data_IF_996109931835
#
_entry.id   IF_996109931835
#
_cell.length_a   1.000
_cell.length_b   1.000
_cell.length_c   1.000
_cell.angle_alpha   90.00
_cell.angle_beta   90.00
_cell.angle_gamma   90.00
#
_symmetry.space_group_name_H-M   'P 1'
#
loop_
_entity.id
_entity.type
_entity.pdbx_description
1 polymer ?
#
# COMPACT_ATOMS: atom_id res chain seq x y z
N UNK A 1 -22.43 -24.82 12.81
CA UNK A 1 -21.30 -24.06 12.28
C UNK A 1 -20.40 -23.84 12.93
N UNK A 2 -18.94 -23.65 12.50
CA UNK A 2 -17.66 -23.12 13.38
C UNK A 2 -18.08 -21.61 13.31
N UNK A 3 -17.87 -21.01 13.89
CA UNK A 3 -17.58 -19.38 13.87
C UNK A 3 -16.70 -18.83 12.85
N UNK A 4 -15.85 -19.63 12.79
CA UNK A 4 -14.32 -19.86 11.74
C UNK A 4 -14.40 -19.34 10.41
N UNK A 5 -15.51 -19.67 9.60
CA UNK A 5 -15.90 -20.14 8.39
C UNK A 5 -17.08 -19.01 7.65
N UNK A 6 -17.43 -17.87 9.23
CA UNK A 6 -18.50 -17.31 8.37
C UNK A 6 -17.72 -15.73 8.26
N UNK A 7 -18.51 -15.40 7.29
CA UNK A 7 -18.35 -13.58 6.55
C UNK A 7 -19.78 -12.83 6.98
N UNK A 8 -19.67 -11.76 7.28
CA UNK A 8 -20.85 -10.67 7.03
C UNK A 8 -20.98 -10.03 5.78
N UNK A 9 -22.10 -10.56 4.62
CA UNK A 9 -21.63 -9.46 3.16
C UNK A 9 -23.24 -8.80 3.40
N UNK A 10 -23.65 -7.91 3.03
CA UNK A 10 -24.09 -6.85 2.83
C UNK A 10 -25.24 -6.78 4.14
N UNK A 11 -24.68 -7.01 5.65
CA UNK A 11 -25.32 -7.57 6.41
C UNK A 11 -26.01 -9.10 6.92
N UNK A 12 -25.64 -9.93 5.78
CA UNK A 12 -26.41 -11.19 5.73
C UNK A 12 -25.13 -12.03 6.27
N UNK A 13 -24.95 -13.17 6.77
CA UNK A 13 -23.98 -13.60 7.13
C UNK A 13 -23.81 -14.56 6.00
N UNK A 14 -22.83 -14.92 5.21
CA UNK A 14 -22.20 -15.75 4.49
C UNK A 14 -21.24 -17.22 4.66
N UNK A 15 -21.23 -18.38 4.28
CA UNK A 15 -20.35 -19.00 4.48
C UNK A 15 -19.57 -19.40 3.60
N UNK A 16 -17.83 -18.96 4.23
CA UNK A 16 -16.82 -19.53 3.39
C UNK A 16 -16.57 -20.96 2.90
N UNK A 17 -17.49 -22.08 3.86
CA UNK A 17 -16.87 -23.38 4.03
C UNK A 17 -16.86 -24.16 2.60
N UNK A 18 -17.93 -23.20 1.58
CA UNK A 18 -18.20 -23.61 -0.60
C UNK A 18 -17.02 -22.70 -1.00
N UNK A 19 -16.38 -22.24 -0.74
CA UNK A 19 -15.54 -21.11 -1.50
C UNK A 19 -13.90 -22.29 -1.76
N UNK A 20 -13.01 -22.44 -2.83
CA UNK A 20 -12.07 -23.14 -3.01
C UNK A 20 -11.01 -22.42 -2.23
N UNK A 21 -9.74 -23.22 -1.82
CA UNK A 21 -8.73 -22.74 -1.37
C UNK A 21 -7.97 -21.30 -2.19
N UNK A 22 -8.02 -21.54 -3.18
CA UNK A 22 -7.33 -20.57 -3.91
C UNK A 22 -8.53 -19.36 -4.31
N UNK A 23 -9.84 -19.27 -4.20
CA UNK A 23 -10.43 -17.78 -4.70
C UNK A 23 -10.29 -16.71 -3.81
N UNK A 24 -10.41 -16.04 -4.44
CA UNK A 24 -9.73 -14.70 -4.15
C UNK A 24 -11.08 -14.22 -3.81
N UNK A 25 -11.45 -12.75 -3.23
CA UNK A 25 -12.65 -12.54 -2.35
C UNK A 25 -13.78 -12.59 -3.29
N UNK A 26 -13.35 -12.00 -5.03
CA UNK A 26 -14.07 -11.26 -6.03
C UNK A 26 -14.99 -13.05 -6.64
N UNK A 27 -13.87 -13.89 -6.48
CA UNK A 27 -14.74 -14.64 -7.29
C UNK A 27 -15.81 -15.40 -6.34
N UNK A 28 -15.60 -15.69 -4.84
CA UNK A 28 -15.96 -15.81 -3.98
C UNK A 28 -17.34 -15.13 -3.96
N UNK A 29 -17.10 -14.02 -4.18
CA UNK A 29 -19.04 -12.97 -3.81
C UNK A 29 -19.56 -13.24 -5.56
N UNK A 30 -18.86 -13.35 -6.54
CA UNK A 30 -18.94 -13.52 -7.84
C UNK A 30 -20.45 -14.86 -8.03
N UNK A 31 -19.75 -15.90 -6.91
CA UNK A 31 -20.08 -17.25 -6.84
C UNK A 31 -21.51 -17.13 -5.91
N UNK A 32 -21.62 -16.45 -5.09
CA UNK A 32 -23.16 -16.68 -4.10
C UNK A 32 -24.04 -15.67 -4.87
N UNK A 33 -23.75 -15.12 -6.09
CA UNK A 33 -24.80 -14.10 -6.76
C UNK A 33 -24.43 -12.61 -6.21
N UNK A 34 -23.52 -12.49 -5.54
CA UNK A 34 -23.07 -10.44 -5.60
C UNK A 34 -22.17 -10.45 -6.37
N UNK A 35 -23.09 -10.06 -7.79
CA UNK A 35 -22.51 -9.71 -9.12
C UNK A 35 -21.76 -8.21 -9.65
N UNK A 36 -22.26 -7.18 -8.72
CA UNK A 36 -21.45 -6.49 -8.63
C UNK A 36 -20.71 -5.47 -8.69
N UNK A 37 -19.16 -6.28 -7.95
CA UNK A 37 -18.22 -6.24 -7.90
C UNK A 37 -17.32 -6.86 -9.42
N UNK A 38 -16.62 -6.23 -10.61
CA UNK A 38 -16.57 -7.12 -11.45
C UNK A 38 -15.03 -7.64 -11.73
N UNK A 39 -14.45 -8.27 -12.53
CA UNK A 39 -13.07 -8.61 -12.52
C UNK A 39 -13.11 -7.55 -13.90
N UNK A 40 -11.78 -6.78 -13.94
CA UNK A 40 -11.55 -5.79 -14.84
C UNK A 40 -10.05 -6.08 -15.15
N UNK A 41 -9.18 -6.47 -14.25
CA UNK A 41 -8.04 -6.46 -14.48
C UNK A 41 -7.28 -7.41 -14.22
N UNK A 42 -7.74 -8.04 -12.27
CA UNK A 42 -7.60 -8.73 -11.81
C UNK A 42 -5.66 -8.71 -11.09
N UNK A 43 -5.03 -7.63 -11.10
CA UNK A 43 -4.14 -7.15 -10.46
C UNK A 43 -4.29 -5.88 -10.57
N UNK A 44 -5.56 -5.49 -9.48
CA UNK A 44 -5.75 -4.51 -8.65
C UNK A 44 -5.48 -3.33 -9.05
N UNK A 45 -5.06 -2.70 -10.89
CA UNK A 45 -4.87 -1.25 -11.33
C UNK A 45 -6.59 -0.67 -11.81
N UNK A 46 -7.29 -1.65 -11.78
CA UNK A 46 -8.76 -0.66 -12.27
C UNK A 46 -10.05 -0.68 -11.64
N UNK A 47 -9.63 -0.98 -9.93
CA UNK A 47 -10.32 -0.68 -8.96
C UNK A 47 -12.33 -1.45 -9.16
N UNK A 48 -12.81 -1.89 -10.66
CA UNK A 48 -13.73 -2.49 -10.95
C UNK A 48 -14.48 -3.48 -9.63
N UNK A 49 -13.18 -3.84 -9.11
CA UNK A 49 -13.83 -5.12 -8.12
C UNK A 49 -13.83 -4.52 -6.55
N UNK A 50 -13.60 -3.18 -6.46
CA UNK A 50 -14.14 -2.45 -5.37
C UNK A 50 -14.91 -3.10 -4.33
N UNK A 51 -14.85 -3.09 -3.00
CA UNK A 51 -15.35 -3.37 -2.11
C UNK A 51 -14.90 -2.64 -0.56
N UNK A 52 -16.06 -2.58 -0.04
CA UNK A 52 -16.22 -2.00 1.69
C UNK A 52 -15.36 -2.96 2.26
N UNK A 53 -14.48 -2.75 3.38
CA UNK A 53 -14.42 -3.67 4.21
C UNK A 53 -14.49 -2.97 5.91
N UNK A 54 -15.37 -3.58 6.66
CA UNK A 54 -14.90 -2.66 8.02
C UNK A 54 -14.10 -3.41 8.85
N UNK A 55 -13.24 -2.40 8.93
CA UNK A 55 -11.61 -2.11 9.61
C UNK A 55 -11.83 -1.05 10.68
N UNK A 56 -10.99 -1.68 12.34
CA UNK A 56 -11.25 -1.03 13.13
C UNK A 56 -10.08 0.38 12.66
N UNK A 57 -10.92 1.51 12.98
CA UNK A 57 -10.62 3.00 13.19
C UNK A 57 -8.72 3.33 13.25
N UNK A 58 -9.12 4.62 12.76
CA UNK A 58 -7.88 5.14 13.76
C UNK A 58 -8.93 6.46 14.53
N UNK A 59 -9.57 6.98 13.84
CA UNK A 59 -10.19 8.20 13.69
C UNK A 59 -11.71 7.92 14.87
N UNK A 60 -12.13 6.60 14.69
CA UNK A 60 -13.53 6.21 14.63
C UNK A 60 -13.11 4.55 15.08
N UNK A 61 -14.36 3.93 15.69
CA UNK A 61 -14.38 2.70 16.01
C UNK A 61 -14.41 1.43 15.26
N UNK A 62 -15.08 1.81 13.85
CA UNK A 62 -15.08 1.36 12.32
C UNK A 62 -15.13 2.30 10.95
N UNK A 63 -14.12 2.23 10.61
CA UNK A 63 -14.33 2.84 9.01
C UNK A 63 -14.07 1.69 7.90
N UNK A 64 -15.16 2.51 6.96
CA UNK A 64 -15.11 1.58 5.98
C UNK A 64 -14.19 2.00 4.94
N UNK A 65 -13.01 0.42 4.87
CA UNK A 65 -11.83 0.56 3.60
C UNK A 65 -12.45 0.29 2.52
N UNK A 66 -12.15 0.70 1.29
CA UNK A 66 -12.39 0.64 0.20
C UNK A 66 -11.37 -0.53 -0.22
N UNK A 67 -11.42 -1.67 -0.59
CA UNK A 67 -10.31 -2.69 -1.36
C UNK A 67 -10.30 -3.45 -2.52
N UNK A 68 -9.55 -3.73 -3.42
CA UNK A 68 -9.58 -4.46 -4.70
C UNK A 68 -9.56 -6.09 -4.34
N UNK A 69 -11.44 -6.41 -4.27
CA UNK A 69 -11.43 -7.81 -3.84
C UNK A 69 -10.81 -8.91 -5.02
N UNK A 70 -10.52 -8.79 -5.73
CA UNK A 70 -9.61 -9.61 -6.57
C UNK A 70 -7.94 -9.87 -5.83
N UNK A 71 -7.87 -9.04 -5.36
CA UNK A 71 -6.23 -9.53 -5.03
C UNK A 71 -6.43 -9.77 -3.30
N UNK A 72 -7.54 -10.01 -2.65
CA UNK A 72 -7.87 -10.59 -1.59
C UNK A 72 -7.79 -11.82 -1.03
N UNK A 73 -7.23 -12.89 -0.77
CA UNK A 73 -7.68 -14.17 -0.59
C UNK A 73 -9.15 -14.19 -0.34
N UNK A 74 -10.06 -15.50 -0.27
CA UNK A 74 -11.54 -15.27 0.04
C UNK A 74 -11.63 -15.86 1.40
N UNK A 75 -10.90 -16.81 2.39
CA UNK A 75 -10.45 -17.29 3.60
C UNK A 75 -9.75 -15.96 4.38
N UNK A 76 -9.41 -14.84 4.11
CA UNK A 76 -8.90 -13.38 5.10
C UNK A 76 -9.93 -13.04 5.44
N UNK A 77 -11.35 -13.21 4.64
CA UNK A 77 -13.07 -12.66 5.21
C UNK A 77 -13.52 -13.08 6.58
N UNK A 78 -12.69 -14.58 6.93
CA UNK A 78 -13.48 -15.14 8.11
C UNK A 78 -13.40 -13.73 8.95
N UNK A 79 -14.86 -14.08 9.85
CA UNK A 79 -14.98 -12.91 10.71
C UNK A 79 -15.23 -12.15 10.64
N UNK A 80 -15.22 -11.51 9.33
CA UNK A 80 -15.35 -10.08 8.68
C UNK A 80 -16.28 -9.51 8.51
N UNK A 81 -16.23 -8.00 8.13
CA UNK A 81 -18.07 -7.57 7.14
C UNK A 81 -17.21 -6.96 6.32
N UNK A 82 -17.93 -7.09 5.14
CA UNK A 82 -17.72 -6.60 4.10
C UNK A 82 -19.35 -5.94 3.28
N UNK A 83 -19.41 -4.94 2.50
CA UNK A 83 -20.66 -4.37 1.66
C UNK A 83 -19.83 -3.93 0.67
N UNK A 84 -20.89 -4.98 -0.73
CA UNK A 84 -20.60 -4.28 -2.14
C UNK A 84 -21.11 -3.22 -2.25
N UNK A 85 -21.52 -3.42 -3.97
CA UNK A 85 -22.15 -2.03 -4.69
C UNK A 85 -23.89 -2.24 -4.12
N UNK A 86 -24.17 -3.76 -4.12
CA UNK A 86 -25.40 -4.07 -4.20
C UNK A 86 -25.93 -3.74 -3.01
N UNK A 87 -24.71 -3.65 -1.53
CA UNK A 87 -25.20 -3.25 -0.81
C UNK A 87 -25.49 -1.85 0.31
N UNK A 88 -25.43 -1.02 -1.05
CA UNK A 88 -25.37 0.11 -0.42
C UNK A 88 -25.91 0.73 -0.68
N UNK A 89 -27.65 0.41 -1.68
CA UNK A 89 -28.76 0.74 -2.68
C UNK A 89 -28.93 -0.06 -3.33
N UNK A 90 -30.56 0.15 -3.99
CA UNK A 90 -30.94 -0.73 -4.58
C UNK A 90 -31.54 0.32 -5.90
N UNK A 91 -32.27 -0.20 -6.95
CA UNK A 91 -32.91 0.61 -8.13
C UNK A 91 -34.13 1.47 -7.93
N UNK A 92 -34.45 1.31 -6.70
CA UNK A 92 -35.34 1.95 -5.78
C UNK A 92 -35.02 2.76 -4.90
N UNK A 93 -34.49 2.45 -4.23
CA UNK A 93 -33.24 3.36 -3.29
C UNK A 93 -31.99 3.30 -3.28
N UNK A 94 -31.46 4.83 -3.99
CA UNK A 94 -30.02 4.53 -4.41
C UNK A 94 -29.92 5.48 -3.09
N UNK A 95 -28.44 4.98 -2.50
CA UNK A 95 -27.17 5.35 -1.73
C UNK A 95 -27.14 6.57 -2.83
N UNK A 96 -26.41 7.67 -1.63
CA UNK A 96 -26.29 9.12 -1.83
C UNK A 96 -25.17 9.32 -3.41
N UNK A 97 -23.92 8.37 -3.18
CA UNK A 97 -23.03 8.06 -4.07
C UNK A 97 -23.68 7.47 -5.76
N UNK A 98 -24.41 6.46 -5.04
CA UNK A 98 -25.36 6.08 -6.39
C UNK A 98 -26.09 6.85 -7.27
N UNK A 99 -26.74 7.64 -6.56
CA UNK A 99 -28.13 8.89 -6.82
C UNK A 99 -26.62 9.97 -8.03
N UNK A 100 -25.60 10.33 -6.76
CA UNK A 100 -25.16 11.46 -7.95
C UNK A 100 -24.45 11.49 -8.97
N UNK A 101 -23.44 9.81 -8.71
CA UNK A 101 -22.82 9.43 -10.19
C UNK A 101 -23.91 8.95 -11.47
N UNK A 102 -25.65 8.61 -10.67
CA UNK A 102 -26.60 8.60 -11.92
C UNK A 102 -26.75 10.06 -12.67
N UNK A 103 -27.36 10.99 -11.70
CA UNK A 103 -27.86 12.73 -11.98
C UNK A 103 -26.91 12.91 -13.03
N UNK A 104 -25.42 13.34 -12.52
CA UNK A 104 -24.56 14.20 -12.95
C UNK A 104 -23.39 13.10 -14.16
N UNK A 105 -23.52 11.77 -14.41
CA UNK A 105 -23.81 11.66 -15.87
C UNK A 105 -22.35 11.00 -15.79
N UNK A 106 -22.07 10.44 -14.59
CA UNK A 106 -20.54 9.43 -13.83
C UNK A 106 -20.95 7.95 -14.81
N UNK A 107 -21.87 8.14 -14.99
CA UNK A 107 -21.64 6.39 -15.41
C UNK A 107 -21.94 6.30 -16.92
N UNK A 108 -21.61 5.23 -17.81
CA UNK A 108 -21.69 5.77 -19.25
C UNK A 108 -22.00 3.88 -19.55
N UNK A 109 -20.87 2.98 -19.83
CA UNK A 109 -21.27 1.73 -20.13
C UNK A 109 -21.67 0.67 -18.41
N UNK A 110 -21.30 1.37 -17.38
CA UNK A 110 -21.49 0.93 -16.64
C UNK A 110 -20.50 0.34 -15.64
N UNK A 111 -19.33 -0.48 -16.68
CA UNK A 111 -18.70 -1.45 -15.81
C UNK A 111 -17.79 -1.29 -14.21
N UNK A 112 -16.92 0.09 -14.93
CA UNK A 112 -16.13 0.61 -13.35
C UNK A 112 -17.44 1.44 -12.43
N UNK A 113 -18.67 1.61 -12.95
CA UNK A 113 -19.58 1.90 -11.92
C UNK A 113 -19.25 1.56 -10.41
N UNK A 114 -19.60 0.41 -10.32
CA UNK A 114 -19.98 -0.48 -8.77
C UNK A 114 -18.42 0.01 -8.02
N UNK A 115 -17.24 -0.24 -8.56
CA UNK A 115 -15.88 -0.15 -7.96
C UNK A 115 -16.13 1.88 -7.54
N UNK A 116 -16.69 2.49 -8.45
CA UNK A 116 -16.19 3.98 -8.05
C UNK A 116 -17.34 4.51 -6.87
N UNK A 117 -18.09 3.39 -6.96
CA UNK A 117 -19.12 3.27 -5.97
C UNK A 117 -19.12 2.99 -4.95
N UNK A 118 -18.06 2.42 -4.42
CA UNK A 118 -17.47 1.60 -3.30
C UNK A 118 -16.63 2.73 -2.78
N UNK A 119 -15.21 3.11 -3.86
CA UNK A 119 -14.18 3.80 -3.09
C UNK A 119 -15.06 5.13 -3.02
N UNK A 120 -16.02 5.62 -3.43
CA UNK A 120 -16.62 7.07 -3.01
C UNK A 120 -17.41 6.88 -1.69
N UNK A 121 -18.31 5.70 -1.17
CA UNK A 121 -18.53 5.44 -0.25
C UNK A 121 -17.61 5.12 1.03
N UNK A 122 -16.50 4.93 1.02
CA UNK A 122 -15.45 4.64 1.76
C UNK A 122 -15.03 6.51 2.05
N UNK A 123 -14.90 6.99 1.32
CA UNK A 123 -14.45 8.21 1.50
C UNK A 123 -15.79 9.04 2.46
N UNK A 124 -16.92 9.01 1.63
CA UNK A 124 -18.39 9.57 1.98
C UNK A 124 -18.01 9.06 3.48
N UNK A 125 -18.22 8.45 4.22
CA UNK A 125 -18.09 7.81 5.61
C UNK A 125 -16.95 8.15 6.27
N UNK A 126 -16.15 9.01 5.87
CA UNK A 126 -14.72 9.34 6.52
C UNK A 126 -14.83 10.37 7.58
N UNK A 127 -14.49 9.56 8.91
CA UNK A 127 -14.44 11.13 9.75
C UNK A 127 -14.33 12.15 9.65
N UNK A 128 -15.09 13.20 10.16
CA UNK A 128 -14.34 14.79 9.84
C UNK A 128 -14.38 14.55 8.33
N UNK A 129 -14.61 14.68 7.61
CA UNK A 129 -14.82 14.79 6.16
C UNK A 129 -15.50 16.04 5.99
N UNK A 130 -14.74 16.90 5.23
CA UNK A 130 -15.23 18.56 4.90
C UNK A 130 -15.03 18.41 3.54
N UNK A 131 -14.17 18.11 2.96
CA UNK A 131 -13.68 18.09 1.26
C UNK A 131 -13.97 16.60 1.07
N UNK A 132 -14.36 16.06 0.18
CA UNK A 132 -13.90 14.93 -1.15
C UNK A 132 -12.01 14.76 -1.58
N UNK A 133 -11.48 13.97 -0.34
CA UNK A 133 -10.53 13.35 -1.46
C UNK A 133 -10.40 12.56 -2.30
N UNK A 134 -10.12 13.70 -3.28
CA UNK A 134 -9.58 12.90 -4.84
C UNK A 134 -8.75 11.93 -4.91
N UNK A 135 -7.96 11.88 -4.17
CA UNK A 135 -7.26 10.31 -3.87
C UNK A 135 -7.77 9.52 -3.86
N UNK A 136 -8.97 9.48 -3.16
CA UNK A 136 -10.19 7.79 -2.58
C UNK A 136 -10.10 7.24 -4.11
N UNK A 137 -9.92 7.95 -5.22
CA UNK A 137 -10.48 7.45 -6.79
C UNK A 137 -9.33 7.18 -7.54
N UNK A 138 -8.45 7.77 -6.72
CA UNK A 138 -6.90 7.50 -7.97
C UNK A 138 -6.65 5.62 -8.14
N UNK A 139 -7.64 4.38 -7.99
CA UNK A 139 -7.23 2.94 -7.99
C UNK A 139 -8.43 2.78 -8.93
N UNK A 140 -9.62 3.91 -9.45
CA UNK A 140 -10.16 3.73 -10.18
C UNK A 140 -10.62 4.09 -11.44
N UNK A 141 -10.33 3.39 -12.47
CA UNK A 141 -10.02 3.50 -13.84
C UNK A 141 -11.20 3.46 -14.41
N UNK A 142 -11.71 4.44 -15.52
CA UNK A 142 -12.77 4.85 -16.04
C UNK A 142 -12.67 5.01 -17.75
N UNK A 143 -13.07 4.37 -18.65
CA UNK A 143 -12.44 4.51 -20.05
C UNK A 143 -13.52 5.48 -21.15
N UNK A 144 -14.90 5.67 -20.53
CA UNK A 144 -15.87 5.81 -21.01
C UNK A 144 -16.14 8.08 -21.02
N UNK A 145 -16.26 8.37 -19.68
CA UNK A 145 -16.82 9.29 -18.48
C UNK A 145 -15.97 10.60 -19.47
N UNK A 146 -14.37 10.14 -19.10
CA UNK A 146 -13.26 11.48 -19.24
C UNK A 146 -13.12 11.52 -17.74
N UNK A 147 -13.77 11.37 -16.53
CA UNK A 147 -13.99 11.39 -15.02
C UNK A 147 -14.42 12.73 -14.47
N UNK A 148 -14.46 13.78 -15.71
CA UNK A 148 -15.31 14.87 -14.91
C UNK A 148 -16.38 14.83 -14.78
N UNK A 149 -17.38 14.68 -14.86
CA UNK A 149 -18.74 14.07 -14.38
C UNK A 149 -18.79 12.92 -13.17
N UNK A 150 -18.04 12.12 -12.83
CA UNK A 150 -17.26 11.31 -11.74
C UNK A 150 -16.84 12.36 -10.25
N UNK A 151 -16.17 12.90 -11.11
CA UNK A 151 -15.64 14.18 -9.75
C UNK A 151 -16.58 15.43 -9.75
N UNK A 152 -17.38 16.01 -10.16
CA UNK A 152 -18.78 16.69 -10.27
C UNK A 152 -20.10 15.85 -9.08
N UNK A 153 -20.06 14.67 -9.55
CA UNK A 153 -20.44 13.97 -8.57
C UNK A 153 -19.80 13.49 -7.17
N UNK A 154 -18.50 13.29 -7.13
CA UNK A 154 -18.02 13.32 -5.69
C UNK A 154 -17.66 14.59 -4.84
N UNK A 155 -17.77 16.04 -5.99
CA UNK A 155 -17.58 17.09 -4.79
C UNK A 155 -19.00 17.32 -4.62
N UNK A 156 -20.20 17.12 -5.15
CA UNK A 156 -21.07 16.42 -5.16
C UNK A 156 -21.99 16.68 -3.89
N UNK A 157 -21.05 15.12 -2.95
CA UNK A 157 -21.69 14.44 -2.19
C UNK A 157 -21.99 15.80 -0.81
N UNK A 158 -23.13 15.63 -0.20
CA UNK A 158 -23.18 16.45 1.55
C UNK A 158 -23.24 15.34 2.30
N UNK A 159 -23.66 15.99 3.52
CA UNK A 159 -22.77 14.82 4.85
C UNK A 159 -23.78 13.82 4.90
N UNK A 160 -22.96 12.56 5.50
CA UNK A 160 -24.35 11.55 5.37
C UNK A 160 -25.42 11.46 6.61
N UNK A 161 -26.38 11.24 6.65
CA UNK A 161 -27.75 11.16 7.28
C UNK A 161 -27.19 10.62 8.52
N UNK A 162 -27.75 11.48 9.76
CA UNK A 162 -27.46 10.94 11.07
C UNK A 162 -28.23 9.40 11.34
N UNK A 163 -29.57 9.21 10.42
CA UNK A 163 -29.93 7.93 10.02
C UNK A 163 -29.87 6.66 9.47
N UNK A 164 -28.50 7.25 8.64
CA UNK A 164 -27.83 6.14 7.46
C UNK A 164 -27.20 5.00 8.66
N UNK A 165 -27.64 3.71 8.33
CA UNK A 165 -27.67 2.96 9.01
C UNK A 165 -25.81 2.51 8.80
N UNK A 166 -25.37 2.69 7.51
CA UNK A 166 -23.66 2.58 7.53
C UNK A 166 -22.68 3.75 8.05
N UNK A 167 -23.59 4.93 8.42
CA UNK A 167 -22.83 5.70 9.41
C UNK A 167 -22.75 5.44 10.47
N UNK A 168 -23.88 4.71 11.31
CA UNK A 168 -24.05 4.37 12.67
C UNK A 168 -23.90 3.19 13.15
N UNK A 169 -23.29 2.50 11.92
CA UNK A 169 -22.24 1.08 12.06
C UNK A 169 -21.10 1.46 12.49
N UNK A 170 -20.18 2.62 12.09
CA UNK A 170 -19.31 3.23 12.16
C UNK A 170 -19.07 3.64 14.07
N UNK A 171 -19.74 3.66 15.04
CA UNK A 171 -19.55 4.15 15.87
C UNK A 171 -19.86 2.71 16.63
N UNK A 172 -19.65 1.27 16.72
CA UNK A 172 -19.48 0.06 16.71
C UNK A 172 -17.84 -0.33 16.50
N UNK A 173 -17.40 -1.17 17.50
CA UNK A 173 -16.32 -1.84 16.93
C UNK A 173 -16.38 -2.59 15.81
N UNK A 174 -15.14 -2.56 15.01
CA UNK A 174 -15.23 -3.36 13.43
C UNK A 174 -14.88 -5.52 13.87
N UNK A 175 -15.96 -5.50 13.39
CA UNK A 175 -15.50 -7.22 13.80
C UNK A 175 -13.91 -7.76 13.89
N UNK A 176 -13.66 -8.79 14.94
CA UNK A 176 -12.21 -8.94 14.83
C UNK A 176 -12.21 -9.87 13.85
N UNK A 177 -10.71 -9.72 12.89
CA UNK A 177 -10.18 -10.97 12.38
C UNK A 177 -10.31 -12.50 13.02
N UNK A 178 -11.27 -13.37 12.75
CA UNK A 178 -11.20 -14.82 13.76
C UNK A 178 -9.30 -15.50 13.30
N UNK A 179 -8.88 -15.93 14.20
CA UNK A 179 -8.21 -17.36 14.24
C UNK A 179 -9.11 -18.40 12.99
N UNK A 180 -8.31 -18.73 11.90
CA UNK A 180 -8.95 -19.84 10.92
C UNK A 180 -7.98 -20.94 10.54
N UNK A 181 -7.96 -22.04 10.12
CA UNK A 181 -7.70 -22.96 9.55
C UNK A 181 -8.66 -23.65 8.08
N UNK A 182 -8.05 -23.39 7.14
CA UNK A 182 -8.54 -24.22 5.95
C UNK A 182 -7.73 -24.99 4.91
N UNK A 183 -7.91 -25.55 3.90
CA UNK A 183 -6.67 -26.50 3.61
C UNK A 183 -6.17 -25.00 2.55
N UNK A 184 -4.55 -25.39 2.77
CA UNK A 184 -3.87 -24.07 2.31
C UNK A 184 -3.86 -22.79 2.98
N UNK A 185 -4.63 -22.28 4.39
CA UNK A 185 -4.76 -20.91 4.99
C UNK A 185 -4.77 -21.37 6.17
N UNK A 186 -4.01 -20.42 7.20
CA UNK A 186 -3.88 -20.44 8.58
C UNK A 186 -3.70 -18.68 8.68
N UNK A 187 -4.78 -18.65 9.66
CA UNK A 187 -4.51 -17.24 9.87
C UNK A 187 -4.62 -17.59 11.63
N UNK A 188 -3.20 -17.32 12.03
CA UNK A 188 -2.93 -17.37 13.52
C UNK A 188 -3.63 -16.47 14.50
N UNK A 189 -3.63 -16.98 15.71
CA UNK A 189 -4.34 -15.98 16.95
C UNK A 189 -3.19 -14.95 17.62
N UNK A 190 -1.70 -15.27 17.18
CA UNK A 190 -0.23 -14.81 17.55
C UNK A 190 0.72 -15.26 17.27
N UNK A 191 1.53 -14.23 17.22
CA UNK A 191 2.78 -14.43 16.22
C UNK A 191 3.43 -15.70 16.77
N UNK A 192 3.71 -16.35 17.47
CA UNK A 192 4.61 -17.15 17.93
C UNK A 192 3.95 -18.45 16.64
N UNK A 193 2.43 -18.67 16.88
CA UNK A 193 1.98 -19.39 15.87
C UNK A 193 1.92 -19.32 14.56
N UNK A 194 2.32 -18.37 14.22
CA UNK A 194 2.17 -17.64 13.15
C UNK A 194 4.03 -18.15 12.26
N UNK A 195 5.08 -17.61 13.29
CA UNK A 195 5.99 -18.44 13.13
C UNK A 195 6.77 -20.05 13.03
N UNK A 196 5.90 -20.96 14.03
CA UNK A 196 5.67 -22.14 13.77
C UNK A 196 4.95 -22.49 12.42
N UNK A 197 4.18 -21.92 12.03
CA UNK A 197 3.24 -22.20 10.58
C UNK A 197 4.63 -21.79 9.71
N UNK A 198 5.21 -21.33 9.70
CA UNK A 198 6.00 -20.49 8.99
C UNK A 198 7.21 -21.96 8.59
N UNK A 199 7.44 -22.35 9.73
CA UNK A 199 8.31 -23.42 9.60
C UNK A 199 7.97 -24.36 8.23
N UNK A 200 7.41 -24.46 8.18
CA UNK A 200 6.45 -25.64 7.29
C UNK A 200 7.04 -25.21 5.91
N UNK A 201 8.37 -25.72 5.02
CA UNK A 201 8.65 -25.61 3.77
C UNK A 201 7.66 -25.52 2.95
N UNK A 202 7.77 -24.21 2.20
CA UNK A 202 6.99 -23.40 1.27
C UNK A 202 5.94 -22.91 1.77
N UNK A 203 5.71 -22.59 3.05
CA UNK A 203 4.57 -21.61 3.79
C UNK A 203 5.08 -20.06 3.19
N UNK A 204 4.23 -19.69 3.07
CA UNK A 204 4.28 -17.90 2.53
C UNK A 204 3.67 -16.97 3.49
N UNK A 205 4.32 -16.06 4.17
CA UNK A 205 3.13 -14.92 5.24
C UNK A 205 2.55 -14.26 3.71
N UNK A 206 1.47 -13.75 4.26
CA UNK A 206 0.27 -13.37 3.50
C UNK A 206 -0.11 -12.08 4.31
N UNK A 207 0.08 -10.63 4.00
CA UNK A 207 -0.72 -9.53 4.74
C UNK A 207 -1.39 -9.20 3.88
N UNK A 208 -1.74 -7.80 3.08
CA UNK A 208 -2.26 -7.66 1.96
C UNK A 208 -2.48 -7.94 0.97
N UNK A 209 -1.59 -9.32 0.43
CA UNK A 209 -1.70 -10.35 -0.60
C UNK A 209 -1.79 -9.01 -1.85
N UNK A 210 -0.91 -7.58 -1.90
CA UNK A 210 -1.18 -6.76 -3.10
C UNK A 210 -0.38 -7.59 -3.88
N UNK A 211 0.73 -8.13 -3.79
CA UNK A 211 1.75 -8.67 -4.69
C UNK A 211 1.55 -9.90 -4.84
N UNK A 212 1.03 -10.61 -3.98
CA UNK A 212 0.77 -12.45 -3.90
C UNK A 212 -0.65 -12.59 -4.73
N UNK A 213 -1.71 -12.07 -4.49
CA UNK A 213 -3.07 -11.78 -5.53
C UNK A 213 -2.37 -11.63 -6.88
N UNK A 214 -1.25 -11.13 -7.15
CA UNK A 214 -0.72 -10.40 -8.45
C UNK A 214 -0.45 -11.65 -8.98
N UNK A 215 0.55 -12.13 -8.80
CA UNK A 215 1.31 -13.85 -8.85
C UNK A 215 0.42 -15.16 -9.35
N UNK A 216 -0.62 -14.63 -8.05
CA UNK A 216 -1.66 -16.12 -7.93
C UNK A 216 -2.53 -15.62 -9.49
N UNK A 217 -3.20 -14.61 -10.17
CA UNK A 217 -4.32 -14.39 -10.80
C UNK A 217 -3.50 -14.43 -12.29
N UNK A 218 -2.59 -13.95 -12.42
CA UNK A 218 -2.42 -13.85 -13.65
C UNK A 218 -0.29 -14.75 -13.99
N UNK A 219 -0.25 -15.52 -13.22
CA UNK A 219 1.21 -16.88 -13.28
C UNK A 219 0.89 -17.63 -12.98
N UNK A 220 -0.48 -18.10 -11.96
CA UNK A 220 -0.78 -19.00 -11.48
C UNK A 220 -0.09 -19.71 -10.62
N UNK A 221 0.73 -18.78 -9.80
CA UNK A 221 1.56 -19.20 -8.53
C UNK A 221 1.05 -19.07 -7.60
N UNK A 222 0.66 -20.66 -6.61
CA UNK A 222 -0.34 -20.53 -5.64
C UNK A 222 0.70 -21.26 -4.47
N UNK A 223 1.35 -20.43 -3.35
CA UNK A 223 1.55 -21.35 -2.02
C UNK A 223 1.10 -22.26 -1.69
N UNK A 224 1.51 -23.66 -1.24
CA UNK A 224 0.82 -24.51 -0.60
C UNK A 224 0.19 -23.96 0.60
N UNK A 225 1.19 -23.27 1.25
CA UNK A 225 0.50 -22.66 2.60
C UNK A 225 0.84 -21.02 2.42
N UNK A 226 -0.54 -21.14 3.00
CA UNK A 226 -0.75 -19.02 3.11
C UNK A 226 -0.80 -18.61 4.62
N UNK A 227 0.18 -17.81 5.63
CA UNK A 227 0.03 -18.00 6.74
C UNK A 227 0.00 -16.09 6.65
N UNK A 228 -1.39 -16.22 7.25
CA UNK A 228 -2.03 -14.94 7.45
C UNK A 228 -1.41 -13.75 8.40
N UNK A 229 -0.68 -13.08 8.14
CA UNK A 229 -0.23 -11.90 9.49
C UNK A 229 -0.85 -10.68 9.49
N UNK A 230 -1.58 -10.06 8.70
CA UNK A 230 -2.32 -9.02 8.52
C UNK A 230 -3.09 -8.16 10.03
N UNK A 231 -3.34 -9.24 10.89
CA UNK A 231 -4.27 -8.69 12.19
C UNK A 231 -3.38 -8.89 13.23
N UNK A 232 -2.41 -9.58 13.36
CA UNK A 232 -1.05 -9.89 14.33
C UNK A 232 -0.70 -8.41 15.35
N UNK A 233 -1.29 -8.10 16.63
CA UNK A 233 -1.21 -7.24 17.27
C UNK A 233 0.27 -6.81 17.44
N UNK A 234 0.97 -7.86 17.62
CA UNK A 234 2.64 -7.88 17.45
C UNK A 234 3.40 -7.49 16.37
N UNK A 235 2.73 -7.06 15.36
CA UNK A 235 3.40 -6.52 14.24
C UNK A 235 2.67 -5.35 13.89
N UNK A 236 1.78 -4.67 14.47
CA UNK A 236 0.82 -3.68 13.82
C UNK A 236 1.20 -2.39 14.96
N UNK A 237 2.04 -2.65 15.93
CA UNK A 237 2.31 -1.11 16.66
C UNK A 237 3.31 -0.36 15.84
N UNK A 238 2.83 1.23 16.00
CA UNK A 238 3.47 2.16 15.23
C UNK A 238 3.78 3.42 16.72
N UNK A 239 5.48 3.69 16.94
CA UNK A 239 6.08 4.57 18.07
C UNK A 239 6.82 5.50 17.24
N UNK A 240 6.41 6.89 17.75
CA UNK A 240 7.36 7.66 17.59
C UNK A 240 8.28 8.24 18.36
N UNK A 241 9.65 7.60 18.84
CA UNK A 241 10.15 7.70 19.93
C UNK A 241 10.88 8.90 19.86
N UNK A 242 12.02 9.50 20.57
CA UNK A 242 13.62 10.48 20.42
C UNK A 242 14.17 9.78 19.65
N UNK A 243 14.82 8.76 20.01
CA UNK A 243 15.75 7.62 18.98
C UNK A 243 15.05 7.68 17.89
N UNK A 244 14.21 6.89 17.89
CA UNK A 244 13.78 6.30 16.79
C UNK A 244 12.47 6.37 16.15
N UNK A 245 11.84 6.10 15.10
CA UNK A 245 10.55 5.82 14.53
C UNK A 245 10.62 4.20 14.36
N UNK A 246 9.17 3.39 14.77
CA UNK A 246 9.43 2.49 15.10
C UNK A 246 7.97 2.07 14.24
N UNK A 247 7.52 1.33 13.57
CA UNK A 247 6.54 1.03 12.19
C UNK A 247 6.33 -0.39 11.88
N UNK A 248 5.51 -0.80 12.66
CA UNK A 248 5.04 -2.27 12.97
C UNK A 248 4.58 -3.05 11.29
N UNK A 249 5.26 -4.41 11.13
CA UNK A 249 5.55 -4.61 9.45
C UNK A 249 4.28 -4.76 9.21
N UNK A 250 2.86 -4.84 9.93
CA UNK A 250 1.83 -5.76 9.55
C UNK A 250 0.42 -4.57 9.05
N UNK A 251 0.97 -2.94 9.60
CA UNK A 251 0.46 -1.95 9.20
C UNK A 251 0.24 -1.69 7.72
N UNK A 252 -0.73 -1.27 7.41
CA UNK A 252 -1.04 -0.94 6.03
C UNK A 252 -0.42 0.66 5.36
N UNK A 253 -0.02 0.88 4.37
CA UNK A 253 0.57 2.19 3.97
C UNK A 253 -0.39 3.43 3.79
N UNK A 254 -1.74 2.96 4.10
CA UNK A 254 -2.62 3.97 4.37
C UNK A 254 -2.38 4.62 6.15
N UNK A 255 -2.21 3.28 6.63
CA UNK A 255 -2.45 3.26 8.25
C UNK A 255 -1.09 3.99 8.82
N UNK A 256 -0.01 3.88 8.32
CA UNK A 256 0.98 4.40 8.43
C UNK A 256 1.16 5.79 7.65
N UNK A 257 0.91 6.36 6.87
CA UNK A 257 0.99 7.60 6.52
C UNK A 257 0.13 8.40 7.54
N UNK A 258 -1.13 7.67 7.82
CA UNK A 258 -2.46 8.81 8.85
C UNK A 258 -1.62 8.75 10.23
N UNK A 259 -0.96 7.57 10.49
CA UNK A 259 -0.36 7.49 11.82
C UNK A 259 1.06 7.98 12.29
N UNK A 260 1.72 8.40 11.02
CA UNK A 260 2.87 8.97 11.09
C UNK A 260 2.19 10.83 11.30
N UNK A 261 0.63 10.96 10.34
CA UNK A 261 0.90 12.61 10.24
C UNK A 261 1.92 13.41 9.87
N UNK A 262 2.60 13.39 9.00
CA UNK A 262 3.85 13.89 9.01
C UNK A 262 5.16 13.95 9.43
N UNK A 263 5.11 13.01 10.76
CA UNK A 263 6.20 13.33 11.55
C UNK A 263 7.77 12.88 10.91
N UNK A 264 7.44 11.88 9.22
CA UNK A 264 8.60 11.46 8.87
C UNK A 264 8.33 12.40 7.59
N UNK A 265 8.87 13.49 7.21
CA UNK A 265 8.48 14.26 6.03
C UNK A 265 8.73 13.64 4.86
N UNK A 266 9.92 12.77 4.58
CA UNK A 266 10.19 11.95 3.38
C UNK A 266 8.63 11.12 2.85
N UNK A 267 8.60 10.20 4.10
CA UNK A 267 7.53 9.59 3.89
C UNK A 267 5.99 9.88 3.43
N UNK A 268 5.89 11.13 3.96
CA UNK A 268 4.67 12.25 3.77
C UNK A 268 4.72 12.31 1.94
N UNK A 269 5.84 12.56 1.62
CA UNK A 269 6.15 12.64 -0.19
C UNK A 269 6.09 11.62 -0.99
N UNK A 270 6.37 10.57 -0.02
CA UNK A 270 6.08 9.15 -0.62
C UNK A 270 4.77 8.92 -1.11
N UNK A 271 3.65 8.26 -0.15
CA UNK A 271 2.56 8.26 0.05
C UNK A 271 1.40 8.78 -0.99
N UNK A 272 1.73 9.86 -1.25
CA UNK A 272 0.69 10.34 -2.23
C UNK A 272 0.90 10.00 -3.62
N UNK A 273 2.40 9.63 -4.08
CA UNK A 273 2.78 9.38 -5.07
C UNK A 273 3.00 7.50 -5.27
N UNK A 274 2.72 6.70 -4.06
CA UNK A 274 2.61 5.02 -4.05
C UNK A 274 1.60 4.71 -4.36
N UNK A 275 1.76 4.09 -5.89
CA UNK A 275 0.43 2.95 -6.13
C UNK A 275 -1.36 4.17 -6.22
N UNK A 276 -2.19 3.04 -5.89
CA UNK A 276 -3.65 3.94 -5.41
C UNK A 276 -4.09 4.03 -4.28
N UNK A 277 -5.45 4.33 -3.79
CA UNK A 277 -5.85 4.62 -2.48
C UNK A 277 -6.17 3.24 -1.97
N UNK A 278 -6.49 2.37 -3.30
CA UNK A 278 -6.87 0.83 -2.94
C UNK A 278 -5.93 -0.10 -2.37
N UNK A 279 -4.97 0.13 -2.97
CA UNK A 279 -3.58 -1.06 -3.03
C UNK A 279 -2.86 -0.41 -1.73
N UNK A 280 -3.20 0.82 -1.04
CA UNK A 280 -2.64 0.92 0.22
C UNK A 280 -3.08 1.10 1.31
N UNK A 281 -4.45 0.79 1.09
CA UNK A 281 -5.34 0.34 2.25
C UNK A 281 -5.32 -1.21 2.44
N UNK A 282 -4.39 -1.67 1.54
CA UNK A 282 -4.40 -3.35 1.78
C UNK A 282 -2.70 -3.58 2.07
N UNK A 283 -2.34 -2.75 0.85
CA UNK A 283 -0.40 -3.12 0.97
C UNK A 283 0.56 -2.73 2.30
N UNK A 284 0.94 -3.53 2.92
CA UNK A 284 1.85 -3.34 4.54
C UNK A 284 3.24 -2.68 3.70
N UNK A 285 3.98 -2.52 5.35
CA UNK A 285 5.34 -1.69 4.51
C UNK A 285 5.90 -3.19 4.70
N UNK A 286 5.66 -3.73 5.67
CA UNK A 286 6.68 -5.55 5.50
C UNK A 286 6.46 -6.06 4.43
N UNK A 287 5.27 -6.25 4.01
CA UNK A 287 5.05 -6.78 2.58
C UNK A 287 5.83 -6.46 1.48
N UNK A 288 5.87 -4.64 1.37
CA UNK A 288 6.69 -3.91 0.62
C UNK A 288 8.05 -4.35 0.63
N UNK A 289 8.62 -4.60 1.58
CA UNK A 289 10.19 -5.07 1.72
C UNK A 289 10.46 -6.32 1.72
N UNK A 290 9.29 -7.50 2.09
CA UNK A 290 9.35 -8.65 1.61
C UNK A 290 9.15 -9.20 0.47
N UNK A 291 8.76 -8.39 -0.21
CA UNK A 291 8.69 -8.59 -1.94
C UNK A 291 9.98 -8.23 -2.42
N UNK A 292 10.89 -7.88 -2.45
CA UNK A 292 12.16 -6.98 -2.87
C UNK A 292 12.38 -6.72 -4.15
N UNK A 293 11.33 -6.18 -4.58
CA UNK A 293 11.04 -5.49 -5.97
C UNK A 293 11.95 -4.46 -5.96
N UNK A 294 12.73 -4.60 -6.85
CA UNK A 294 13.93 -3.39 -7.50
C UNK A 294 13.18 -1.86 -7.83
N UNK A 295 11.86 -1.95 -8.13
CA UNK A 295 11.38 -0.80 -8.57
C UNK A 295 10.26 -0.40 -7.22
N UNK A 296 10.71 -1.18 -6.41
CA UNK A 296 9.51 -0.12 -4.95
C UNK A 296 9.90 0.96 -5.00
N UNK A 297 8.70 2.07 -4.26
CA UNK A 297 9.21 3.09 -3.89
C UNK A 297 9.36 3.32 -2.38
N UNK A 298 9.04 2.40 -1.74
CA UNK A 298 9.35 2.69 -0.45
C UNK A 298 10.53 2.62 0.09
N UNK A 299 11.08 1.42 -0.48
CA UNK A 299 12.72 0.48 -0.15
C UNK A 299 13.93 2.20 -0.27
N UNK A 300 13.87 2.99 -1.73
CA UNK A 300 14.48 3.69 -1.76
C UNK A 300 14.31 4.84 -0.22
N UNK A 301 13.14 5.04 0.04
CA UNK A 301 12.78 6.40 0.91
C UNK A 301 13.88 5.85 2.26
N UNK A 302 13.08 4.61 2.49
CA UNK A 302 13.84 4.16 3.78
C UNK A 302 15.31 3.88 4.09
N UNK A 303 15.97 3.58 2.67
CA UNK A 303 17.57 3.66 2.31
C UNK A 303 18.07 5.33 2.54
N UNK A 304 17.36 5.88 2.32
CA UNK A 304 18.03 7.29 2.47
C UNK A 304 17.30 7.88 4.20
N UNK A 305 16.69 7.13 4.69
CA UNK A 305 16.37 7.51 6.03
C UNK A 305 17.23 6.76 7.06
N UNK A 306 17.73 5.53 6.44
CA UNK A 306 19.18 5.20 7.32
C UNK A 306 18.22 3.75 8.11
N UNK A 307 17.37 3.38 7.26
CA UNK A 307 16.29 2.55 8.15
C UNK A 307 16.94 0.99 8.48
N UNK A 308 16.34 0.35 9.25
CA UNK A 308 16.80 -1.18 9.73
C UNK A 308 15.25 -1.92 9.28
N UNK A 309 15.43 -3.06 9.42
CA UNK A 309 14.13 -3.91 9.59
C UNK A 309 14.69 -4.76 10.43
N UNK A 310 13.83 -5.10 11.64
CA UNK A 310 13.76 -6.05 12.82
C UNK A 310 13.34 -7.75 11.96
N UNK A 311 14.16 -8.37 11.97
CA UNK A 311 13.58 -9.90 11.92
C UNK A 311 13.36 -10.48 12.57
N UNK A 312 12.48 -11.63 12.82
CA UNK A 312 12.18 -12.22 14.03
C UNK A 312 11.98 -13.62 13.47
N UNK A 313 12.14 -14.44 14.37
CA UNK A 313 12.09 -16.24 13.98
C UNK A 313 11.67 -16.86 15.62
N UNK A 314 11.39 -18.17 15.54
CA UNK A 314 11.40 -18.44 16.77
C UNK A 314 12.10 -18.56 17.66
N UNK A 315 13.90 -18.54 16.84
CA UNK A 315 15.17 -18.79 17.74
C UNK A 315 15.49 -17.11 18.44
N UNK A 316 14.81 -16.27 18.24
CA UNK A 316 14.91 -14.92 18.24
C UNK A 316 14.68 -13.63 17.33
N UNK A 317 15.31 -12.75 17.89
CA UNK A 317 15.10 -11.65 17.12
C UNK A 317 16.43 -10.91 16.66
N UNK A 318 16.65 -10.40 15.10
CA UNK A 318 18.05 -9.71 14.90
C UNK A 318 17.85 -8.17 13.91
N UNK A 319 18.48 -7.13 14.13
CA UNK A 319 18.17 -6.13 13.29
C UNK A 319 19.11 -6.54 12.24
N UNK A 320 18.78 -6.07 11.19
CA UNK A 320 19.75 -5.81 9.85
C UNK A 320 19.40 -4.46 9.23
N UNK A 321 20.75 -3.74 8.61
CA UNK A 321 20.77 -2.26 8.40
C UNK A 321 20.40 -2.75 6.99
N UNK A 322 19.03 -1.49 6.62
CA UNK A 322 18.35 -1.99 5.33
C UNK A 322 18.85 -1.97 4.24
N UNK A 323 20.84 -1.15 4.23
CA UNK A 323 21.18 -1.25 3.04
C UNK A 323 22.01 -2.86 2.52
N UNK A 324 21.75 -3.18 3.45
CA UNK A 324 22.38 -4.54 3.57
C UNK A 324 21.07 -5.90 3.70
N UNK A 325 20.08 -5.59 3.17
CA UNK A 325 18.87 -6.37 3.70
C UNK A 325 18.79 -7.09 2.14
N UNK A 326 18.92 -6.54 1.06
CA UNK A 326 18.74 -6.82 -0.36
C UNK A 326 19.95 -7.29 -0.51
N UNK A 327 20.20 -8.79 -0.87
CA UNK A 327 20.89 -9.42 -1.77
C UNK A 327 20.75 -10.44 -3.37
N UNK A 328 19.79 -9.63 -3.85
CA UNK A 328 19.56 -9.75 -5.30
C UNK A 328 18.13 -9.39 -6.07
N UNK A 329 17.99 -9.49 -7.19
CA UNK A 329 16.19 -9.26 -7.50
C UNK A 329 15.74 -10.24 -6.94
N UNK A 330 14.43 -9.59 -5.99
CA UNK A 330 13.86 -10.13 -5.03
C UNK A 330 13.97 -11.46 -4.48
N UNK A 331 15.46 -10.95 -3.39
CA UNK A 331 16.26 -11.90 -2.62
C UNK A 331 16.18 -10.80 -1.38
N UNK A 332 16.76 -11.13 -0.39
CA UNK A 332 16.89 -10.63 0.62
C UNK A 332 17.94 -11.23 1.73
N UNK A 333 18.38 -11.46 2.85
CA UNK A 333 18.96 -11.99 4.17
C UNK A 333 18.28 -12.79 4.61
N UNK A 334 16.90 -12.51 4.83
CA UNK A 334 15.69 -12.99 5.18
C UNK A 334 15.94 -14.84 4.93
N UNK A 335 15.65 -15.34 6.59
CA UNK A 335 15.81 -16.78 6.37
C UNK A 335 14.13 -17.13 6.40
N UNK A 336 13.96 -18.21 5.44
CA UNK A 336 12.51 -18.78 5.20
C UNK A 336 11.77 -18.98 6.22
N UNK A 337 12.48 -18.90 7.99
CA UNK A 337 11.27 -19.06 8.92
C UNK A 337 11.35 -17.74 9.82
N UNK A 338 11.79 -16.58 9.31
CA UNK A 338 11.91 -14.93 9.43
C UNK A 338 10.60 -14.67 9.06
N UNK A 339 10.11 -13.51 10.08
CA UNK A 339 9.72 -12.54 9.66
C UNK A 339 9.85 -10.74 9.81
N UNK A 340 9.58 -10.08 8.88
CA UNK A 340 9.67 -8.66 9.31
C UNK A 340 8.82 -8.26 10.24
N UNK A 341 9.46 -7.98 11.48
CA UNK A 341 8.52 -7.67 12.54
C UNK A 341 8.48 -6.14 12.46
N UNK A 342 9.12 -5.42 12.52
CA UNK A 342 9.24 -3.55 11.99
C UNK A 342 9.97 -3.22 11.65
N UNK A 343 9.95 -2.25 10.62
CA UNK A 343 11.14 -1.18 10.38
C UNK A 343 11.10 0.23 11.44
N UNK A 344 12.52 0.03 11.65
CA UNK A 344 13.13 1.20 12.69
C UNK A 344 14.33 2.08 11.70
N UNK A 345 13.57 3.72 12.09
CA UNK A 345 14.18 4.50 11.60
C UNK A 345 14.56 5.53 12.29
N UNK A 346 16.23 5.89 12.47
CA UNK A 346 16.73 6.87 13.25
C UNK A 346 16.40 7.95 13.03
N UNK A 347 16.38 9.22 14.51
CA UNK A 347 16.46 9.99 14.96
C UNK A 347 17.86 10.95 14.96
N UNK A 348 18.06 11.50 14.34
CA UNK A 348 17.22 13.12 14.29
C UNK A 348 17.02 13.14 12.82
N UNK A 349 15.98 13.26 12.15
CA UNK A 349 15.75 13.03 10.74
C UNK A 349 15.93 14.21 9.92
N UNK A 350 16.32 14.29 8.82
CA UNK A 350 16.98 15.06 8.10
C UNK A 350 16.17 16.55 7.40
N UNK A 351 16.52 17.38 7.79
CA UNK A 351 15.27 18.40 7.35
C UNK A 351 15.18 18.92 6.43
N UNK A 352 15.41 18.41 4.92
CA UNK A 352 15.61 18.90 3.53
C UNK A 352 15.60 17.24 2.64
N UNK A 353 14.31 17.41 2.62
CA UNK A 353 14.17 15.91 1.76
C UNK A 353 13.03 16.27 0.51
N UNK A 354 13.27 15.48 -0.13
CA UNK A 354 12.39 15.30 -1.63
C UNK A 354 12.24 13.42 -1.99
N UNK A 355 11.19 13.73 -2.81
CA UNK A 355 10.79 12.15 -3.26
C UNK A 355 10.23 12.06 -4.30
N UNK A 356 11.14 11.92 -5.68
CA UNK A 356 11.33 12.27 -7.08
C UNK A 356 10.81 10.60 -7.56
N UNK A 357 9.39 10.72 -7.52
CA UNK A 357 8.92 9.42 -8.80
C UNK A 357 8.98 9.92 -10.40
N UNK A 358 9.70 9.16 -11.25
CA UNK A 358 9.94 9.41 -12.45
C UNK A 358 8.72 8.16 -13.20
N UNK A 359 7.78 8.04 -13.63
CA UNK A 359 6.42 7.08 -14.71
C UNK A 359 5.96 8.20 -15.79
N UNK A 360 5.32 6.83 -16.35
CA UNK A 360 4.59 7.51 -17.52
C UNK A 360 3.17 8.56 -16.97
N UNK A 361 2.72 7.62 -16.13
CA UNK A 361 1.88 8.67 -15.28
C UNK A 361 1.63 9.22 -13.60
N UNK A 362 0.82 9.87 -13.51
CA UNK A 362 1.45 10.65 -12.13
C UNK A 362 1.22 9.60 -11.18
N UNK A 363 -0.20 8.97 -11.11
CA UNK A 363 -1.11 7.86 -9.99
C UNK A 363 -0.54 6.79 -10.56
N UNK A 364 -0.83 5.67 -9.25
CA UNK A 364 -0.67 4.34 -9.73
C UNK A 364 0.30 3.68 -11.11
N UNK A 365 1.62 4.20 -10.74
CA UNK A 365 1.96 3.81 -12.30
C UNK A 365 3.17 3.39 -11.30
N UNK A 366 4.15 2.45 -11.84
CA UNK A 366 5.60 1.92 -11.55
C UNK A 366 6.72 2.72 -12.30
N UNK A 367 7.34 2.87 -11.10
CA UNK A 367 8.63 4.01 -11.13
C UNK A 367 9.24 3.30 -12.23
N UNK A 368 9.49 3.85 -13.23
CA UNK A 368 10.94 3.94 -13.68
C UNK A 368 12.31 4.75 -13.37
N UNK A 369 12.15 5.58 -12.36
CA UNK A 369 13.03 5.59 -11.50
C UNK A 369 12.68 6.10 -10.07
N UNK A 370 13.13 5.97 -9.36
CA UNK A 370 12.56 6.67 -7.88
C UNK A 370 14.07 7.26 -7.15
N UNK A 371 13.58 8.34 -6.62
CA UNK A 371 15.11 9.26 -5.83
C UNK A 371 14.20 9.22 -4.80
N UNK A 372 14.79 8.99 -3.42
CA UNK A 372 14.91 9.89 -2.06
C UNK A 372 16.18 10.56 -1.54
N UNK A 373 16.02 11.92 -1.36
CA UNK A 373 16.85 12.18 -0.71
C UNK A 373 16.50 12.82 0.39
N UNK A 374 17.36 12.75 1.27
CA UNK A 374 17.21 13.09 2.60
C UNK A 374 18.90 14.11 3.00
N UNK A 375 19.04 15.54 3.27
CA UNK A 375 19.82 16.09 3.14
C UNK A 375 20.24 17.13 4.37
N UNK A 376 20.99 17.33 4.95
CA UNK A 376 20.76 18.14 5.81
C UNK A 376 21.90 19.53 5.46
N UNK A 377 21.78 20.88 5.04
CA UNK A 377 22.18 22.31 4.87
C UNK A 377 22.36 23.19 6.16
N UNK A 378 23.87 23.13 6.46
CA UNK A 378 24.29 24.00 7.51
C UNK A 378 25.26 25.30 6.98
N UNK A 379 24.62 26.59 7.12
CA UNK A 379 25.17 27.52 6.39
C UNK A 379 25.48 27.86 5.21
N UNK A 380 24.82 27.08 4.12
CA UNK A 380 25.26 26.92 3.10
C UNK A 380 25.91 26.12 2.10
N UNK A 381 25.73 24.87 3.43
CA UNK A 381 26.93 23.67 2.89
C UNK A 381 26.04 22.57 3.45
N UNK A 382 26.51 21.60 2.68
CA UNK A 382 25.72 20.34 2.72
C UNK A 382 26.80 19.50 4.07
N UNK A 383 25.88 19.33 5.11
CA UNK A 383 26.53 18.49 6.20
C UNK A 383 26.38 16.67 6.33
N UNK A 384 25.17 16.42 5.92
CA UNK A 384 24.64 15.05 5.93
C UNK A 384 24.37 14.45 4.98
N UNK A 385 24.53 13.94 3.87
CA UNK A 385 23.31 13.42 2.63
C UNK A 385 23.11 11.95 2.58
N UNK A 386 21.64 11.46 2.54
CA UNK A 386 21.24 10.28 1.94
C UNK A 386 20.28 10.19 1.38
N UNK A 387 20.84 9.04 0.30
CA UNK A 387 20.06 9.43 -1.25
C UNK A 387 20.04 8.25 -1.53
N UNK A 388 18.71 6.88 -1.32
CA UNK A 388 18.36 6.04 -1.88
C UNK A 388 17.80 5.91 -3.42
N UNK A 389 17.99 4.53 -4.17
CA UNK A 389 17.83 4.87 -4.99
C UNK A 389 16.98 3.32 -5.69
N UNK A 390 15.48 3.07 -6.43
CA UNK A 390 14.64 2.40 -7.15
C UNK A 390 14.66 2.60 -8.49
N UNK A 391 14.78 1.36 -9.32
CA UNK A 391 14.19 1.48 -10.61
C UNK A 391 15.82 0.99 -11.61
N UNK A 392 17.28 1.04 -10.80
CA UNK A 392 18.46 1.39 -11.37
C UNK A 392 19.66 0.52 -10.90
N UNK A 393 19.02 -0.62 -10.35
CA UNK A 393 19.78 -1.96 -10.25
C UNK A 393 18.81 -3.30 -9.88
N UNK A 394 19.27 -4.12 -9.94
CA UNK A 394 18.85 -5.60 -9.42
C UNK A 394 17.71 -5.76 -7.90
N UNK A 395 18.46 -4.05 -7.01
CA UNK A 395 18.17 -3.86 -6.14
C UNK A 395 17.83 -2.60 -5.64
N UNK A 396 17.10 -1.97 -4.65
CA UNK A 396 17.49 -0.69 -4.32
C UNK A 396 18.53 -0.26 -4.06
N UNK A 397 19.26 0.78 -3.87
CA UNK A 397 20.54 1.10 -3.60
C UNK A 397 20.61 2.52 -3.08
N UNK A 398 22.17 2.68 -2.30
CA UNK A 398 22.33 3.77 -1.73
C UNK A 398 23.33 4.48 -3.08
N UNK A 399 23.20 5.87 -3.30
CA UNK A 399 23.84 6.62 -3.90
C UNK A 399 25.23 7.02 -3.11
N UNK A 400 25.90 5.91 -2.67
CA UNK A 400 26.46 6.59 -1.64
C UNK A 400 28.23 7.47 -1.93
N UNK A 401 28.45 7.54 -3.81
CA UNK A 401 29.81 8.12 -4.25
C UNK A 401 28.93 9.48 -4.41
N UNK A 402 27.57 9.92 -4.42
CA UNK A 402 27.13 10.97 -4.98
C UNK A 402 27.15 11.88 -2.97
N UNK A 403 27.16 11.02 -2.29
CA UNK A 403 26.54 11.43 -0.93
C UNK A 403 28.07 12.02 -0.63
N UNK A 404 28.78 10.97 -0.60
CA UNK A 404 30.00 11.66 -0.09
C UNK A 404 30.68 12.54 -0.70
N UNK A 405 30.17 13.12 -2.27
CA UNK A 405 31.11 14.11 -3.26
C UNK A 405 30.04 15.66 -2.68
N UNK A 406 28.55 15.12 -2.26
CA UNK A 406 27.86 15.93 -1.15
C UNK A 406 28.17 16.95 -0.25
N UNK A 407 29.05 15.82 0.84
CA UNK A 407 29.69 16.41 2.41
C UNK A 407 30.37 17.25 2.23
N UNK A 408 30.73 18.82 2.45
CA UNK A 408 30.91 19.49 2.45
C UNK A 408 31.05 20.56 1.49
N UNK A 409 29.92 19.88 0.27
CA UNK A 409 29.43 20.81 -1.06
C UNK A 409 28.92 21.98 -0.55
N UNK A 410 29.06 23.37 -1.53
CA UNK A 410 28.02 24.16 -1.28
C UNK A 410 26.90 23.92 -1.69
N UNK A 411 25.80 24.36 -1.17
CA UNK A 411 24.32 24.00 -1.75
C UNK A 411 23.82 24.93 -2.75
N UNK A 412 24.52 25.18 -3.65
CA UNK A 412 24.51 25.98 -5.28
C UNK A 412 24.31 25.02 -6.57
N UNK A 413 24.01 25.32 -7.54
CA UNK A 413 24.09 24.42 -9.11
C UNK A 413 25.07 23.95 -9.44
N UNK A 414 26.49 24.84 -8.99
CA UNK A 414 27.84 24.78 -9.21
C UNK A 414 28.42 23.71 -8.21
N UNK A 415 28.04 23.78 -6.73
CA UNK A 415 28.60 22.97 -5.77
C UNK A 415 27.86 21.52 -5.99
N UNK A 416 26.79 21.22 -6.07
CA UNK A 416 26.08 19.63 -6.59
C UNK A 416 26.69 19.51 -7.88
N UNK A 417 27.19 19.87 -8.74
CA UNK A 417 27.47 19.33 -9.84
C UNK A 417 28.16 17.74 -10.09
N UNK A 418 29.20 17.80 -9.78
CA UNK A 418 29.81 16.48 -9.46
C UNK A 418 28.93 15.12 -8.48
N UNK A 419 28.46 15.91 -7.62
CA UNK A 419 27.40 14.98 -7.27
C UNK A 419 26.47 14.41 -7.84
N UNK A 420 26.04 15.09 -8.66
CA UNK A 420 24.84 15.14 -9.49
C UNK A 420 25.28 13.98 -10.79
N UNK A 421 26.31 14.53 -11.41
CA UNK A 421 26.48 13.61 -12.26
C UNK A 421 27.37 12.43 -11.92
N UNK A 422 27.63 11.98 -10.35
CA UNK A 422 28.06 10.99 -9.67
C UNK A 422 26.47 10.03 -9.47
N UNK A 423 25.38 10.96 -9.39
CA UNK A 423 24.71 10.18 -9.70
C UNK A 423 23.65 9.70 -10.73
N UNK A 424 24.37 10.38 -11.70
CA UNK A 424 23.45 10.17 -13.49
C UNK A 424 24.15 8.51 -13.54
N UNK A 425 25.58 8.11 -12.72
CA UNK A 425 26.03 6.83 -13.20
C UNK A 425 26.01 5.77 -12.20
N UNK A 426 25.13 5.93 -11.05
CA UNK A 426 24.68 5.54 -10.17
C UNK A 426 23.69 4.19 -10.29
N UNK A 427 24.31 2.91 -10.21
CA UNK A 427 23.68 1.59 -10.29
C UNK A 427 24.41 1.23 -11.73
N UNK A 428 23.00 0.14 -12.56
CA UNK A 428 23.03 -0.05 -13.81
C UNK A 428 21.69 -0.13 -14.74
N UNK A 429 20.89 0.48 -14.94
CA UNK A 429 20.05 0.53 -15.52
C UNK A 429 19.72 -0.42 -16.68
N UNK A 430 18.67 -0.54 -17.04
CA UNK A 430 18.38 -1.54 -17.91
C UNK A 430 17.34 -0.65 -18.80
N UNK A 431 17.58 -1.39 -20.35
CA UNK A 431 16.10 -0.79 -21.22
C UNK A 431 15.38 -1.60 -21.13
N UNK A 432 13.86 -1.02 -20.96
CA UNK A 432 12.66 -2.15 -21.05
C UNK A 432 11.53 -1.41 -21.47
N UNK A 433 10.44 -1.65 -20.94
CA UNK A 433 9.11 -1.26 -21.83
C UNK A 433 8.84 0.91 -21.04
N UNK A 434 8.94 0.57 -19.73
CA UNK A 434 8.92 1.56 -18.79
C UNK A 434 10.01 2.94 -19.18
N UNK A 435 11.42 2.81 -19.74
CA UNK A 435 12.26 4.24 -20.31
C UNK A 435 13.55 2.89 -20.47
N UNK A 436 14.49 3.74 -21.75
CA UNK A 436 15.63 3.24 -21.84
C UNK A 436 16.42 4.03 -20.78
N UNK A 437 17.52 2.92 -20.44
CA UNK A 437 18.92 3.12 -19.63
C UNK A 437 19.31 4.34 -19.69
N UNK A 438 19.74 5.34 -20.98
CA UNK A 438 19.61 6.69 -21.23
C UNK A 438 18.81 7.65 -20.14
N UNK A 439 17.46 7.45 -20.48
CA UNK A 439 16.50 8.27 -19.96
C UNK A 439 16.88 8.56 -17.95
N UNK A 440 16.78 6.72 -17.87
CA UNK A 440 16.46 6.45 -16.26
C UNK A 440 18.37 7.44 -15.89
N UNK A 441 19.35 7.34 -16.33
CA UNK A 441 20.36 8.24 -15.91
C UNK A 441 20.48 9.45 -15.79
N UNK A 442 20.01 9.95 -17.22
CA UNK A 442 19.45 11.24 -17.43
C UNK A 442 18.68 11.71 -15.46
N UNK A 443 17.49 11.28 -15.62
CA UNK A 443 16.89 11.53 -14.44
C UNK A 443 17.04 11.48 -13.09
N UNK A 444 18.51 10.51 -12.78
CA UNK A 444 18.62 10.23 -11.67
C UNK A 444 19.61 11.77 -11.52
N UNK A 445 20.53 12.35 -12.65
CA UNK A 445 21.05 13.71 -12.35
C UNK A 445 20.57 14.43 -12.13
N UNK A 446 19.07 14.34 -12.63
CA UNK A 446 18.43 15.71 -12.74
C UNK A 446 17.66 16.15 -11.39
N UNK A 447 17.28 15.08 -11.16
CA UNK A 447 16.22 15.25 -9.96
C UNK A 447 17.44 15.90 -8.55
N UNK A 448 18.58 16.20 -8.67
CA UNK A 448 19.36 16.39 -7.43
C UNK A 448 19.41 18.07 -8.05
N UNK A 449 19.79 18.14 -9.14
CA UNK A 449 19.51 19.38 -9.83
C UNK A 449 18.62 20.45 -9.50
N UNK A 450 17.14 19.48 -9.85
CA UNK A 450 15.68 20.26 -9.72
C UNK A 450 15.48 20.61 -8.31
N UNK A 451 16.49 19.64 -7.38
CA UNK A 451 16.01 19.89 -5.93
C UNK A 451 16.44 20.99 -5.18
N UNK A 452 17.85 21.37 -5.76
CA UNK A 452 18.87 22.70 -5.24
C UNK A 452 17.68 23.78 -6.11
N UNK A 453 17.20 23.69 -7.31
CA UNK A 453 17.22 25.09 -7.96
C UNK A 453 15.29 25.39 -7.24
N UNK A 454 15.05 24.52 -6.37
CA UNK A 454 13.22 24.67 -5.77
C UNK A 454 13.67 25.11 -4.29
N UNK A 455 15.07 25.13 -3.60
CA UNK A 455 15.66 25.43 -2.26
C UNK A 455 15.74 26.82 -2.28
#
# INVERSE_FOLDING_TARGET
MSTDDVVTVNGTPRSLAAARPESNALDWLRAIGLTGAKEGCAEGECGACSVLLARPGIEAETEWVALNSCLLPAASLAGQEVVTSEGLGTPADLHPVQSELAVRGGSQCGYCTPGFVCSMAAEFYRPGREDFDHHALSGNLCRCTGYRPIVEAAEALGAPDQADPLLRRTTSAAPAASPTRAEGWIRPAHLAEALEALAEPGAVAVAGSTDLGVEANLRGHRPALRVAIDRLDELRGLVVGEESVQIGAALTLSEVERLLAGRVPLLAEVFPQFASRLIRNGATIGGNLGTGSPIGDLAPALLALDASVVLVSAEGERTVVLADYFTGYRQSVRRSDELIALVRIPRPLAPDVAFHKIAKRRFDDISSVAVAHAIEVREGTVSRAAIGLGGVAATPIRASEAERLLVGASWSPEGVAAAADALADAGTPIDDHRASAAYRRAMLGQSLRRLVASS
#
